data_IF_011764421980
#
_entry.id   IF_011764421980
#
_cell.length_a   1.000
_cell.length_b   1.000
_cell.length_c   1.000
_cell.angle_alpha   90.00
_cell.angle_beta   90.00
_cell.angle_gamma   90.00
#
_symmetry.space_group_name_H-M   'P 1'
#
loop_
_entity.id
_entity.type
_entity.pdbx_description
1 polymer ?
#
# COMPACT_ATOMS: atom_id res chain seq x y z
N UNK A 1 2.55 1.67 19.67
CA UNK A 1 1.33 2.16 19.74
C UNK A 1 0.50 2.61 18.21
N UNK A 2 -1.02 1.44 17.98
CA UNK A 2 -1.12 1.63 16.88
C UNK A 2 -2.22 2.61 16.70
N UNK A 3 -1.34 3.56 15.87
CA UNK A 3 -2.23 4.94 15.31
C UNK A 3 -3.71 3.95 14.62
N UNK A 4 -5.15 4.55 14.55
CA UNK A 4 -6.05 4.20 13.51
C UNK A 4 -5.91 4.80 12.34
N UNK A 5 -5.31 3.97 10.82
CA UNK A 5 -5.73 4.81 10.15
C UNK A 5 -6.52 4.28 8.81
N UNK A 6 -7.62 4.77 8.44
CA UNK A 6 -8.03 4.13 7.30
C UNK A 6 -7.41 4.61 5.66
N UNK A 7 -7.60 3.77 4.78
CA UNK A 7 -7.50 3.94 3.63
C UNK A 7 -8.91 4.12 2.60
N UNK A 8 -8.53 4.49 1.61
CA UNK A 8 -9.64 4.33 0.52
C UNK A 8 -9.59 4.41 -0.79
N UNK A 9 -10.12 3.31 -1.35
CA UNK A 9 -9.12 3.30 -2.70
C UNK A 9 -9.85 3.36 -4.05
N UNK A 10 -9.34 3.75 -4.46
CA UNK A 10 -9.69 4.46 -6.07
C UNK A 10 -9.57 4.07 -7.45
N UNK A 11 -10.61 3.02 -7.90
CA UNK A 11 -9.41 2.92 -8.97
C UNK A 11 -10.34 3.77 -10.52
N UNK A 12 -9.42 4.39 -10.94
CA UNK A 12 -9.72 4.90 -12.14
C UNK A 12 -9.79 3.98 -13.02
N UNK A 13 -10.50 3.82 -13.87
CA UNK A 13 -11.18 3.19 -15.20
C UNK A 13 -11.21 4.34 -16.22
N UNK A 14 -10.02 4.07 -16.95
CA UNK A 14 -10.33 5.22 -18.51
C UNK A 14 -10.96 4.44 -19.01
N UNK A 15 -12.30 5.39 -20.02
CA UNK A 15 -12.69 4.77 -20.91
C UNK A 15 -11.51 4.32 -22.38
N UNK A 16 -11.99 3.18 -22.91
CA UNK A 16 -11.03 2.61 -24.05
C UNK A 16 -11.63 3.22 -25.12
N UNK A 17 -10.14 4.17 -25.65
CA UNK A 17 -10.44 4.71 -26.99
C UNK A 17 -10.50 3.90 -28.10
N UNK A 18 -11.91 3.91 -29.15
CA UNK A 18 -11.88 2.76 -30.20
C UNK A 18 -11.19 3.54 -31.77
N UNK A 19 -10.34 3.06 -31.91
CA UNK A 19 -9.81 2.88 -33.25
C UNK A 19 -10.68 2.33 -34.54
N UNK A 20 -11.16 3.26 -35.26
CA UNK A 20 -11.88 2.31 -36.40
C UNK A 20 -10.87 2.65 -37.74
N UNK A 21 -10.83 1.87 -38.45
CA UNK A 21 -10.32 1.70 -40.16
C UNK A 21 -11.45 1.05 -40.82
N UNK A 22 -11.69 1.23 -42.02
CA UNK A 22 -12.13 1.15 -42.91
C UNK A 22 -14.05 0.71 -42.46
N UNK A 23 -14.64 1.16 -41.38
CA UNK A 23 -16.12 1.41 -40.86
C UNK A 23 -16.33 0.09 -39.48
N UNK A 24 -14.82 -0.29 -39.32
CA UNK A 24 -14.86 -1.51 -38.43
C UNK A 24 -13.73 -1.50 -37.59
N UNK A 25 -14.03 -1.11 -36.42
CA UNK A 25 -13.75 -1.49 -34.85
C UNK A 25 -12.72 -2.08 -35.04
N UNK A 26 -10.89 -1.49 -35.09
CA UNK A 26 -9.78 -2.62 -35.61
C UNK A 26 -8.96 -2.82 -34.11
N UNK A 27 -9.18 -1.84 -33.30
CA UNK A 27 -8.44 -1.62 -32.23
C UNK A 27 -9.27 -0.96 -30.89
N UNK A 28 -9.62 -1.76 -29.77
CA UNK A 28 -9.43 -0.99 -28.09
C UNK A 28 -7.88 -0.52 -27.44
N UNK A 29 -7.32 0.54 -27.80
CA UNK A 29 -6.69 1.31 -26.65
C UNK A 29 -6.90 1.26 -25.41
N UNK A 30 -6.60 0.91 -24.53
CA UNK A 30 -6.84 0.75 -23.02
C UNK A 30 -5.74 1.51 -22.47
N UNK A 31 -5.93 2.26 -21.90
CA UNK A 31 -4.37 3.12 -21.08
C UNK A 31 -4.38 2.23 -20.09
N UNK A 32 -3.37 2.10 -19.34
CA UNK A 32 -3.29 1.61 -18.05
C UNK A 32 -3.93 1.65 -16.95
N UNK A 33 -3.84 1.57 -16.19
CA UNK A 33 -5.33 1.70 -15.00
C UNK A 33 -4.80 2.21 -14.08
N UNK A 34 -4.66 3.06 -13.55
CA UNK A 34 -4.29 4.29 -12.57
C UNK A 34 -4.83 3.70 -11.33
N UNK A 35 -4.15 3.69 -10.18
CA UNK A 35 -4.65 3.31 -8.86
C UNK A 35 -4.13 4.21 -7.87
N UNK A 36 -5.40 4.50 -7.16
CA UNK A 36 -4.95 5.61 -6.40
C UNK A 36 -5.35 5.82 -4.98
N UNK A 37 -5.49 6.36 -4.07
CA UNK A 37 -6.58 6.76 -2.60
C UNK A 37 -6.36 7.28 -1.61
N UNK A 38 -6.75 7.78 -0.76
CA UNK A 38 -6.42 8.71 0.30
C UNK A 38 -6.29 7.76 1.36
N UNK A 39 -5.16 8.46 2.35
CA UNK A 39 -4.69 8.12 3.54
C UNK A 39 -5.22 8.76 4.74
N UNK A 40 -6.02 8.73 6.07
CA UNK A 40 -6.49 9.11 6.90
C UNK A 40 -6.05 8.72 7.98
N UNK A 41 -5.66 9.44 8.84
CA UNK A 41 -4.66 9.34 10.43
C UNK A 41 -5.21 10.71 10.50
N UNK A 42 -4.99 10.07 12.57
CA UNK A 42 -5.24 11.29 13.77
C UNK A 42 -3.30 11.62 14.07
N UNK A 43 -2.26 11.00 13.89
CA UNK A 43 -0.89 11.02 13.67
C UNK A 43 -0.20 9.84 12.73
N UNK A 44 0.86 11.13 12.03
CA UNK A 44 1.62 10.60 11.05
C UNK A 44 3.29 9.99 12.23
N UNK A 45 3.90 8.85 11.65
CA UNK A 45 5.47 8.74 12.09
C UNK A 45 6.46 9.83 11.74
N UNK A 46 7.44 10.16 12.77
CA UNK A 46 8.34 11.44 11.86
C UNK A 46 9.04 11.07 10.33
N UNK A 47 9.13 9.51 10.04
CA UNK A 47 9.59 9.03 9.24
C UNK A 47 8.99 9.55 7.84
N UNK A 48 6.89 9.46 8.02
CA UNK A 48 6.13 10.01 7.36
C UNK A 48 6.61 11.18 6.51
N UNK A 49 7.29 12.23 7.30
CA UNK A 49 7.65 13.63 7.19
C UNK A 49 8.39 13.80 5.68
N UNK A 50 9.44 13.04 5.17
CA UNK A 50 9.96 12.86 3.97
C UNK A 50 9.09 12.69 2.86
N UNK A 51 7.65 11.75 3.30
CA UNK A 51 6.86 11.76 2.70
C UNK A 51 5.63 12.36 2.12
N UNK A 52 5.73 13.81 3.19
CA UNK A 52 4.65 14.75 3.02
C UNK A 52 5.57 15.81 2.23
N UNK A 53 6.78 15.47 1.70
CA UNK A 53 7.69 16.71 1.20
C UNK A 53 8.47 17.90 2.45
N UNK A 54 8.44 17.32 3.69
CA UNK A 54 9.39 17.67 5.19
C UNK A 54 10.84 17.12 5.28
N UNK A 55 11.68 17.82 5.61
CA UNK A 55 12.81 17.40 5.79
C UNK A 55 12.93 17.93 7.00
N UNK A 56 13.97 16.97 8.29
CA UNK A 56 14.54 17.47 9.34
C UNK A 56 15.66 17.59 9.38
N UNK A 57 16.26 18.76 9.55
CA UNK A 57 17.62 19.55 9.91
C UNK A 57 18.07 19.84 11.05
N UNK A 58 17.36 19.59 11.79
CA UNK A 58 17.94 19.59 13.07
C UNK A 58 16.75 18.73 14.05
N UNK A 59 17.42 18.28 15.22
CA UNK A 59 15.91 17.71 15.70
C UNK A 59 15.03 18.53 16.41
N UNK A 60 14.14 18.18 15.65
CA UNK A 60 12.47 18.80 15.86
C UNK A 60 12.26 19.73 14.88
N UNK A 61 13.64 20.04 13.98
CA UNK A 61 13.11 21.45 13.26
C UNK A 61 13.08 20.85 11.54
N UNK A 62 11.96 21.19 10.62
CA UNK A 62 11.50 20.93 9.81
C UNK A 62 11.47 21.47 9.05
N UNK A 63 11.97 21.15 7.45
CA UNK A 63 12.24 22.48 6.61
C UNK A 63 10.86 21.69 5.66
N UNK A 64 9.96 22.59 5.31
CA UNK A 64 8.66 22.32 4.08
C UNK A 64 9.35 21.78 2.37
N UNK A 65 8.45 21.79 1.81
CA UNK A 65 8.93 22.14 0.33
C UNK A 65 9.83 21.37 -0.03
N UNK A 66 10.12 20.45 0.17
CA UNK A 66 11.39 19.35 -0.43
C UNK A 66 11.22 18.49 -1.07
N UNK A 67 11.80 17.73 -1.83
CA UNK A 67 11.62 17.03 -3.11
C UNK A 67 10.91 15.26 -1.48
N UNK A 68 9.45 14.89 -2.57
CA UNK A 68 8.57 13.82 -1.57
C UNK A 68 9.45 12.47 -1.88
N UNK A 69 9.36 11.39 -1.32
CA UNK A 69 9.84 9.95 -1.35
C UNK A 69 8.66 9.36 -1.75
N UNK A 70 8.79 8.34 -2.16
CA UNK A 70 7.83 7.49 -2.48
C UNK A 70 7.75 6.44 -1.26
N UNK A 71 6.53 6.26 -0.99
CA UNK A 71 6.19 5.14 -0.21
C UNK A 71 5.51 4.06 -0.43
N UNK A 72 5.62 2.78 0.36
CA UNK A 72 4.87 1.37 0.25
C UNK A 72 3.27 1.42 1.13
N UNK A 73 2.56 1.04 1.26
CA UNK A 73 1.74 0.89 2.32
C UNK A 73 1.15 -0.79 1.69
N UNK A 74 1.02 -1.73 3.24
CA UNK A 74 0.13 -2.27 3.58
C UNK A 74 -0.86 -2.17 4.71
N UNK A 75 -2.01 -2.77 3.85
CA UNK A 75 -3.21 -2.82 5.03
C UNK A 75 -4.05 -3.60 4.99
N UNK A 76 -5.04 -4.24 5.86
CA UNK A 76 -5.82 -5.62 5.61
C UNK A 76 -6.96 -5.21 5.55
N UNK A 77 -8.30 -5.48 4.91
CA UNK A 77 -9.67 -5.94 5.19
C UNK A 77 -10.33 -6.78 5.54
N UNK A 78 -10.80 -7.07 6.43
CA UNK A 78 -11.72 -8.43 7.12
C UNK A 78 -12.74 -8.56 6.09
N UNK A 79 -12.93 -10.04 5.93
CA UNK A 79 -13.78 -10.51 5.54
C UNK A 79 -15.16 -11.43 6.26
N UNK A 80 -16.13 -10.63 6.29
CA UNK A 80 -17.29 -11.18 7.00
C UNK A 80 -18.17 -12.17 6.39
N UNK A 81 -18.82 -12.88 7.11
CA UNK A 81 -20.04 -13.82 7.10
C UNK A 81 -20.79 -14.21 7.33
N UNK A 82 -22.50 -14.46 7.29
CA UNK A 82 -23.42 -14.83 7.84
C UNK A 82 -23.06 -15.30 9.24
N UNK A 83 -22.01 -16.30 9.40
CA UNK A 83 -21.84 -17.57 10.16
C UNK A 83 -21.08 -16.59 10.97
N UNK A 84 -19.59 -16.88 10.73
CA UNK A 84 -18.73 -15.96 11.72
C UNK A 84 -18.36 -14.83 12.05
N UNK A 85 -19.06 -13.81 11.45
CA UNK A 85 -19.07 -12.40 11.42
C UNK A 85 -17.96 -12.18 11.23
N UNK A 86 -16.97 -11.18 11.78
CA UNK A 86 -15.71 -10.40 11.19
C UNK A 86 -14.41 -11.05 10.96
N UNK A 87 -15.14 -12.93 11.58
CA UNK A 87 -13.58 -13.76 11.86
C UNK A 87 -13.58 -14.28 10.95
N UNK A 88 -14.24 -14.51 10.21
CA UNK A 88 -14.03 -15.26 8.62
C UNK A 88 -12.99 -15.42 8.00
N UNK A 89 -11.92 -14.34 7.62
CA UNK A 89 -10.90 -14.21 7.34
C UNK A 89 -10.18 -12.32 6.86
N UNK A 90 -9.61 -12.45 6.26
CA UNK A 90 -9.20 -11.42 5.50
C UNK A 90 -8.51 -11.06 4.62
N UNK A 91 -8.16 -10.10 3.91
CA UNK A 91 -7.70 -9.83 2.45
C UNK A 91 -6.20 -8.89 2.90
N UNK A 92 -5.46 -9.03 2.85
CA UNK A 92 -4.17 -8.10 2.74
C UNK A 92 -3.81 -7.83 1.06
N UNK A 93 -3.90 -6.42 1.99
CA UNK A 93 -2.84 -5.49 0.52
C UNK A 93 -1.45 -4.93 0.54
N UNK A 94 -0.82 -4.72 -0.76
CA UNK A 94 0.44 -4.30 -0.83
C UNK A 94 0.09 -3.27 -1.84
N UNK A 95 0.99 -2.19 -1.61
CA UNK A 95 0.99 -0.97 -2.35
C UNK A 95 2.00 -0.56 -2.44
N UNK A 96 2.13 -0.44 -4.02
CA UNK A 96 3.52 0.04 -4.45
C UNK A 96 3.86 1.52 -4.63
N UNK A 97 5.11 1.73 -5.20
CA UNK A 97 5.17 3.47 -5.85
C UNK A 97 4.06 4.59 -5.40
N UNK A 98 3.53 4.34 -4.23
CA UNK A 98 3.20 5.34 -3.35
C UNK A 98 3.31 6.91 -3.41
N UNK A 99 3.24 7.96 -4.22
CA UNK A 99 3.87 9.63 -3.83
C UNK A 99 2.08 10.28 -3.41
N UNK A 100 2.59 10.82 -2.32
CA UNK A 100 1.64 11.35 -1.28
C UNK A 100 1.29 12.85 -2.17
N UNK A 101 -0.07 13.07 -2.37
CA UNK A 101 0.27 14.53 -2.83
C UNK A 101 0.18 15.63 -1.85
N UNK A 102 0.50 17.01 -1.80
CA UNK A 102 0.58 17.82 -0.93
C UNK A 102 -1.25 18.13 -0.32
N UNK A 103 -1.46 17.98 1.48
CA UNK A 103 -2.73 18.16 1.39
C UNK A 103 -2.82 19.20 2.35
N UNK A 104 -3.77 19.81 2.48
CA UNK A 104 -4.52 21.23 3.47
C UNK A 104 -4.35 20.22 4.79
N UNK A 105 -3.39 21.18 5.97
CA UNK A 105 -3.97 20.85 7.09
C UNK A 105 -4.41 22.23 8.10
N UNK A 106 -5.69 21.28 8.45
CA UNK A 106 -6.10 23.04 8.82
C UNK A 106 -6.43 22.30 10.47
N UNK A 107 -5.95 23.40 11.26
CA UNK A 107 -6.02 24.09 12.47
C UNK A 107 -6.81 24.88 12.99
N UNK A 108 -7.81 24.13 13.90
CA UNK A 108 -8.64 24.66 14.52
C UNK A 108 -8.53 25.20 16.17
N UNK A 109 -8.60 26.32 16.53
CA UNK A 109 -8.56 26.74 17.95
C UNK A 109 -9.37 25.60 18.65
N UNK A 110 -8.79 25.32 19.73
CA UNK A 110 -9.58 24.25 21.25
C UNK A 110 -10.55 25.29 21.61
N UNK A 111 -11.68 24.64 21.36
CA UNK A 111 -12.67 25.15 22.06
C UNK A 111 -13.83 23.91 23.23
N UNK A 112 -14.87 23.79 23.60
CA UNK A 112 -15.15 23.28 24.66
C UNK A 112 -16.03 21.60 24.33
N UNK A 113 -15.47 21.62 22.88
CA UNK A 113 -15.40 20.71 22.73
C UNK A 113 -14.14 20.10 21.40
N UNK A 114 -13.54 19.89 21.99
CA UNK A 114 -12.09 19.13 21.15
C UNK A 114 -11.99 18.07 20.30
N UNK A 115 -12.14 18.56 19.32
CA UNK A 115 -12.15 17.62 17.73
C UNK A 115 -10.68 17.34 17.42
N UNK A 116 -10.58 16.00 17.53
CA UNK A 116 -9.25 15.16 17.03
C UNK A 116 -8.49 15.80 15.27
N UNK A 117 -7.44 16.51 15.02
CA UNK A 117 -7.42 16.64 13.68
C UNK A 117 -7.07 15.64 12.95
N UNK A 118 -7.80 15.32 11.88
CA UNK A 118 -7.67 14.21 10.68
C UNK A 118 -6.64 14.87 9.92
N UNK A 119 -5.63 14.06 9.57
CA UNK A 119 -4.66 14.42 8.41
C UNK A 119 -4.97 13.54 7.74
N UNK A 120 -5.24 14.08 6.34
CA UNK A 120 -5.72 13.44 4.60
C UNK A 120 -4.70 13.86 3.91
N UNK A 121 -4.25 12.66 3.25
CA UNK A 121 -3.14 12.53 2.49
C UNK A 121 -3.98 11.17 0.82
N UNK A 122 -4.05 12.48 -0.33
CA UNK A 122 -4.54 11.79 -1.16
C UNK A 122 -2.88 11.31 -2.09
N UNK A 123 -2.98 10.14 -2.65
CA UNK A 123 -1.54 9.33 -3.11
C UNK A 123 -1.92 9.22 -4.18
N UNK A 124 -1.18 9.13 -5.37
CA UNK A 124 -1.30 8.29 -6.94
C UNK A 124 0.08 7.20 -6.90
N UNK A 125 -0.10 6.84 -7.51
CA UNK A 125 0.76 5.37 -7.92
C UNK A 125 1.87 4.84 -8.75
N UNK A 126 2.75 4.81 -8.84
CA UNK A 126 3.57 4.31 -9.79
C UNK A 126 3.93 2.91 -9.87
N UNK A 127 3.68 2.15 -10.90
CA UNK A 127 3.60 0.83 -11.18
C UNK A 127 5.05 0.29 -10.95
N UNK A 128 4.72 -0.55 -10.28
CA UNK A 128 6.65 -1.71 -10.39
C UNK A 128 6.46 -2.59 -11.13
N UNK A 129 7.52 -3.11 -12.26
CA UNK A 129 7.37 -4.00 -13.04
C UNK A 129 7.89 -5.52 -11.90
N UNK A 130 7.19 -6.02 -12.73
CA UNK A 130 7.42 -8.09 -12.71
C UNK A 130 7.94 -8.38 -13.53
N UNK A 131 9.51 -9.25 -12.75
CA UNK A 131 10.42 -9.88 -13.82
C UNK A 131 10.33 -11.15 -13.91
N UNK A 132 9.78 -11.87 -12.94
CA UNK A 132 9.01 -13.25 -12.81
C UNK A 132 8.15 -13.24 -13.06
N UNK A 133 8.40 -14.52 -14.29
CA UNK A 133 7.40 -15.44 -15.43
C UNK A 133 6.27 -16.19 -14.56
N UNK A 134 5.08 -16.10 -15.07
CA UNK A 134 4.43 -17.03 -14.72
C UNK A 134 3.53 -17.30 -15.32
N UNK A 135 3.36 -18.90 -15.51
CA UNK A 135 3.40 -19.73 -16.67
C UNK A 135 3.82 -19.89 -18.02
N UNK A 136 5.13 -19.22 -17.95
CA UNK A 136 6.32 -18.82 -19.06
C UNK A 136 5.52 -17.08 -19.67
N UNK A 137 4.71 -16.38 -19.06
CA UNK A 137 4.23 -14.89 -19.67
C UNK A 137 4.70 -13.91 -18.31
N UNK A 138 5.41 -12.95 -19.20
CA UNK A 138 5.58 -11.79 -18.17
C UNK A 138 4.27 -11.03 -17.76
N UNK A 139 3.93 -10.54 -16.46
CA UNK A 139 2.99 -10.31 -16.14
C UNK A 139 3.26 -8.38 -16.60
N UNK A 140 1.90 -7.39 -16.48
CA UNK A 140 2.49 -6.23 -16.57
C UNK A 140 2.71 -5.84 -15.01
N UNK A 141 3.18 -4.68 -15.32
CA UNK A 141 3.56 -3.79 -13.63
C UNK A 141 2.32 -3.60 -13.11
N UNK A 142 2.81 -3.69 -11.91
CA UNK A 142 1.69 -3.44 -10.91
C UNK A 142 1.91 -2.48 -10.02
N UNK A 143 0.68 -1.77 -9.72
CA UNK A 143 1.10 -1.10 -7.98
C UNK A 143 0.31 -1.69 -6.98
N UNK A 144 -0.62 -2.81 -7.02
CA UNK A 144 -1.18 -3.61 -6.00
C UNK A 144 -1.25 -4.93 -5.93
N UNK A 145 -1.10 -5.78 -5.16
CA UNK A 145 -1.18 -7.14 -5.05
C UNK A 145 -2.17 -7.17 -3.51
N UNK A 146 -3.01 -8.28 -4.28
CA UNK A 146 -3.99 -8.58 -2.86
C UNK A 146 -4.17 -9.89 -2.69
N UNK A 147 -4.08 -10.52 -1.77
CA UNK A 147 -4.19 -12.03 -0.88
C UNK A 147 -5.31 -12.15 -0.04
N UNK A 148 -5.88 -12.89 -0.18
CA UNK A 148 -7.02 -13.38 0.18
C UNK A 148 -6.86 -14.91 1.24
N UNK A 149 -6.57 -14.43 2.80
CA UNK A 149 -6.35 -15.30 3.80
C UNK A 149 -7.08 -16.43 3.85
N UNK A 150 -8.48 -16.86 3.07
CA UNK A 150 -8.84 -17.77 2.96
C UNK A 150 -8.72 -18.84 1.78
N UNK A 151 -7.62 -18.56 0.97
CA UNK A 151 -7.47 -19.03 -0.20
C UNK A 151 -5.74 -19.35 -0.23
N UNK A 152 -4.85 -18.42 -0.03
CA UNK A 152 -3.63 -18.45 0.23
C UNK A 152 -3.71 -19.58 0.94
N UNK A 153 -2.38 -20.06 1.04
CA UNK A 153 -1.47 -21.79 1.97
C UNK A 153 -0.99 -20.46 3.09
N UNK A 154 -1.23 -21.28 4.76
CA UNK A 154 -1.60 -20.06 5.76
C UNK A 154 0.11 -19.74 6.04
N UNK A 155 0.97 -21.22 5.96
CA UNK A 155 2.56 -21.17 6.19
C UNK A 155 3.33 -19.78 4.76
N UNK A 156 2.72 -19.92 4.01
CA UNK A 156 3.39 -19.00 2.74
C UNK A 156 2.70 -17.28 3.29
N UNK A 157 1.36 -17.31 3.64
CA UNK A 157 0.89 -15.67 4.60
C UNK A 157 1.81 -15.69 5.33
N UNK A 158 1.84 -16.07 6.63
CA UNK A 158 2.54 -15.96 7.80
C UNK A 158 4.09 -15.52 7.47
N UNK A 159 4.62 -16.72 6.78
CA UNK A 159 6.18 -15.94 5.82
C UNK A 159 6.54 -14.10 5.51
N UNK A 160 4.51 -14.00 5.01
CA UNK A 160 5.14 -12.49 3.88
C UNK A 160 4.82 -11.58 5.09
N UNK A 161 3.71 -12.22 6.12
CA UNK A 161 3.36 -11.44 7.38
C UNK A 161 4.97 -11.20 8.28
N UNK A 162 5.17 -11.97 8.74
CA UNK A 162 6.99 -12.17 9.08
C UNK A 162 7.81 -10.92 8.65
N UNK A 163 7.63 -10.94 7.36
CA UNK A 163 8.61 -9.83 6.44
C UNK A 163 7.65 -8.70 6.69
N UNK A 164 6.45 -8.47 6.46
CA UNK A 164 5.91 -7.25 6.80
C UNK A 164 6.11 -6.75 7.84
N UNK A 165 5.84 -7.24 9.07
CA UNK A 165 5.23 -6.52 10.51
C UNK A 165 7.00 -6.85 11.31
N UNK A 166 7.87 -7.33 10.86
CA UNK A 166 9.42 -8.36 11.24
C UNK A 166 9.07 -9.36 12.21
N UNK A 167 9.87 -9.61 13.11
CA UNK A 167 9.87 -10.32 14.42
C UNK A 167 11.13 -10.15 14.81
N UNK A 168 10.51 -10.55 16.35
CA UNK A 168 11.84 -9.52 16.92
C UNK A 168 12.77 -10.93 17.52
N UNK A 169 13.94 -10.56 17.35
CA UNK A 169 14.95 -12.08 17.43
C UNK A 169 14.54 -12.82 19.01
N UNK A 170 15.07 -13.99 18.97
CA UNK A 170 14.53 -14.59 20.27
C UNK A 170 15.33 -14.42 21.59
N UNK A 171 15.99 -14.01 20.98
CA UNK A 171 16.91 -13.32 22.53
C UNK A 171 17.89 -11.63 22.15
N UNK A 172 18.57 -11.64 23.63
CA UNK A 172 19.01 -10.05 22.50
C UNK A 172 20.82 -10.24 21.83
N UNK A 173 20.74 -11.52 22.27
CA UNK A 173 22.25 -12.04 21.53
C UNK A 173 21.90 -12.67 19.91
N UNK A 174 20.65 -12.83 19.76
CA UNK A 174 20.35 -13.92 18.54
C UNK A 174 20.44 -13.02 17.06
N UNK A 175 20.79 -13.45 16.41
CA UNK A 175 20.41 -12.87 15.03
C UNK A 175 19.37 -13.49 13.70
N UNK A 176 18.04 -13.99 14.82
CA UNK A 176 16.84 -14.38 13.93
C UNK A 176 16.18 -13.64 14.03
N UNK A 177 16.39 -12.20 14.20
CA UNK A 177 15.12 -11.06 14.29
C UNK A 177 14.79 -10.42 12.61
N UNK A 178 13.97 -10.56 12.26
CA UNK A 178 13.77 -9.74 10.89
C UNK A 178 13.06 -8.46 10.98
N UNK A 179 13.83 -7.30 10.49
CA UNK A 179 13.33 -6.06 10.61
C UNK A 179 12.14 -5.73 9.50
N UNK A 180 11.07 -4.83 9.76
CA UNK A 180 9.60 -5.25 9.05
C UNK A 180 10.12 -4.17 8.02
N UNK A 181 9.70 -4.76 6.70
CA UNK A 181 9.81 -4.25 5.18
C UNK A 181 8.73 -4.62 4.23
N UNK A 182 8.31 -3.57 3.26
CA UNK A 182 7.37 -4.24 2.04
C UNK A 182 8.47 -4.70 1.05
N UNK A 183 8.09 -5.71 1.21
CA UNK A 183 9.01 -7.07 -0.01
C UNK A 183 8.21 -6.60 -1.12
N UNK A 184 9.23 -6.50 -2.69
CA UNK A 184 8.97 -5.96 -4.28
C UNK A 184 8.34 -7.23 -4.75
N UNK A 185 7.63 -7.05 -5.59
CA UNK A 185 6.38 -8.04 -6.00
C UNK A 185 7.46 -9.59 -6.83
N UNK A 186 8.44 -9.03 -6.89
CA UNK A 186 8.93 -11.09 -7.26
C UNK A 186 9.44 -11.34 -6.05
N UNK A 187 9.80 -10.69 -5.18
CA UNK A 187 9.82 -11.81 -3.90
C UNK A 187 9.01 -12.18 -3.21
N UNK A 188 7.73 -11.23 -3.39
CA UNK A 188 6.43 -12.27 -2.85
C UNK A 188 5.86 -13.27 -3.60
N UNK A 189 6.03 -12.84 -5.09
CA UNK A 189 5.93 -13.93 -6.26
C UNK A 189 6.09 -15.52 -6.14
N UNK A 190 7.81 -15.11 -5.67
CA UNK A 190 8.75 -16.30 -5.15
C UNK A 190 8.36 -17.13 -3.93
N UNK A 191 8.09 -16.29 -2.68
CA UNK A 191 7.29 -17.03 -1.59
C UNK A 191 5.97 -17.24 -2.05
N UNK A 192 5.34 -16.95 -2.58
CA UNK A 192 3.92 -17.64 -3.12
C UNK A 192 4.33 -19.00 -3.80
N UNK A 193 4.63 -18.97 -4.85
CA UNK A 193 4.78 -19.59 -5.77
C UNK A 193 5.92 -20.88 -5.23
N UNK A 194 6.96 -20.73 -4.36
CA UNK A 194 8.04 -22.21 -3.65
C UNK A 194 6.71 -23.25 -3.19
N UNK A 195 7.53 -23.66 -3.98
CA UNK A 195 7.28 -25.27 -3.37
C UNK A 195 7.19 -25.65 -2.15
N UNK A 196 6.25 -26.07 -1.39
CA UNK A 196 6.29 -26.54 0.20
C UNK A 196 7.04 -27.64 0.61
#
# INVERSE_FOLDING_TARGET
RKGSSAASDVYKRQEPTAIYADNIKYLNLMSAEEFGGTIEAYMAPDEFAECDGSKEIAPGVFAGQQNRQMLGLSYKTLLGNDVDSNDYGYKLHLVYGCLASPSEKGYSTVNDSPEAITLSWEFSTTPVEIATLIDGKKLKPTSILTFDSTKVDAKKLAALEEILYGKDPSSAEADDGVEPRLPLPDEVIKIMTAEG
#
